data_IF_049966033396
#
_entry.id   IF_049966033396
#
_cell.length_a   1.000
_cell.length_b   1.000
_cell.length_c   1.000
_cell.angle_alpha   90.00
_cell.angle_beta   90.00
_cell.angle_gamma   90.00
#
_symmetry.space_group_name_H-M   'P 1'
#
loop_
_entity.id
_entity.type
_entity.pdbx_description
1 polymer ?
#
# COMPACT_ATOMS: atom_id res chain seq x y z
N UNK A 1 2.83 17.57 -1.84
CA UNK A 1 3.07 18.39 -2.09
C UNK A 1 3.64 18.72 -3.48
N UNK A 2 2.52 19.07 -4.54
CA UNK A 2 2.78 19.63 -5.86
C UNK A 2 4.04 20.42 -5.89
N UNK A 3 5.04 20.35 -6.17
CA UNK A 3 6.35 21.35 -6.15
C UNK A 3 6.85 21.91 -7.31
N UNK A 4 5.83 22.08 -8.41
CA UNK A 4 5.96 22.28 -10.04
C UNK A 4 6.34 23.98 -9.83
N UNK A 5 5.51 24.66 -8.90
CA UNK A 5 5.77 26.73 -9.39
C UNK A 5 6.37 27.01 -8.08
N UNK A 6 6.99 26.51 -7.20
CA UNK A 6 7.98 26.70 -5.76
C UNK A 6 9.33 27.80 -6.39
N UNK A 7 9.71 28.88 -5.83
CA UNK A 7 10.69 29.23 -6.01
C UNK A 7 11.94 28.42 -4.53
N UNK A 8 13.05 28.36 -5.62
CA UNK A 8 14.04 27.36 -4.25
C UNK A 8 13.69 28.07 -2.99
N UNK A 9 13.75 29.28 -2.70
CA UNK A 9 13.45 29.55 -1.14
C UNK A 9 12.65 28.94 -0.41
N UNK A 10 11.64 28.86 -1.07
CA UNK A 10 10.35 28.83 -0.23
C UNK A 10 9.98 26.80 -0.18
N UNK A 11 10.76 26.32 -1.02
CA UNK A 11 10.88 24.89 -0.59
C UNK A 11 11.87 24.43 0.49
N UNK A 12 12.68 25.14 0.82
CA UNK A 12 13.48 25.46 1.63
C UNK A 12 12.95 25.59 3.27
N UNK A 13 12.57 26.55 2.83
CA UNK A 13 11.67 27.01 4.48
C UNK A 13 10.48 25.69 4.62
N UNK A 14 9.47 25.24 3.47
CA UNK A 14 8.50 24.26 3.89
C UNK A 14 9.41 23.14 4.44
N UNK A 15 10.38 22.44 3.47
CA UNK A 15 11.37 21.49 4.24
C UNK A 15 11.53 21.49 5.62
N UNK A 16 12.34 22.77 5.83
CA UNK A 16 12.56 23.24 7.04
C UNK A 16 11.46 22.92 8.32
N UNK A 17 10.68 23.33 8.11
CA UNK A 17 9.48 22.87 8.89
C UNK A 17 9.09 21.60 9.08
N UNK A 18 8.67 20.97 7.84
CA UNK A 18 8.53 19.27 8.29
C UNK A 18 9.38 19.01 8.70
N UNK A 19 10.70 19.00 8.16
CA UNK A 19 11.88 18.29 8.57
C UNK A 19 12.15 18.27 10.18
N UNK A 20 12.10 19.48 10.61
CA UNK A 20 12.44 19.58 12.04
C UNK A 20 10.93 19.47 12.76
N UNK A 21 9.90 18.68 12.63
CA UNK A 21 8.56 18.82 13.03
C UNK A 21 8.58 17.74 13.70
N UNK A 22 9.36 16.39 12.83
CA UNK A 22 9.68 14.84 13.09
C UNK A 22 10.92 14.68 13.72
N UNK A 23 11.98 16.02 13.76
CA UNK A 23 13.41 15.58 14.33
C UNK A 23 13.35 15.91 16.20
N UNK A 24 14.14 14.69 16.42
CA UNK A 24 14.04 14.73 17.68
C UNK A 24 15.35 15.68 18.01
N UNK A 25 16.39 16.02 17.61
CA UNK A 25 17.35 17.29 17.83
C UNK A 25 17.40 17.91 17.19
N UNK A 26 17.64 19.22 17.33
CA UNK A 26 17.78 20.25 16.54
C UNK A 26 19.04 21.23 16.78
N UNK A 27 20.28 21.28 16.02
CA UNK A 27 21.33 21.76 15.76
C UNK A 27 21.54 23.39 15.91
N UNK A 28 22.36 24.19 16.71
CA UNK A 28 22.61 25.40 17.30
C UNK A 28 22.53 26.07 15.75
N UNK A 29 23.27 25.79 15.10
CA UNK A 29 23.27 26.74 13.66
C UNK A 29 22.90 25.48 12.71
N UNK A 30 22.26 26.07 10.98
CA UNK A 30 21.85 25.54 10.36
C UNK A 30 22.41 26.37 8.98
N UNK A 31 23.12 25.46 8.38
CA UNK A 31 23.32 26.40 6.86
C UNK A 31 22.57 26.07 5.78
N UNK A 32 22.32 27.04 5.12
CA UNK A 32 21.89 26.95 4.00
C UNK A 32 22.15 27.73 3.11
N UNK A 33 22.16 26.74 1.68
CA UNK A 33 22.46 27.17 0.12
C UNK A 33 21.88 28.66 0.10
N UNK A 34 20.73 29.57 0.11
CA UNK A 34 19.99 30.58 -0.05
C UNK A 34 19.49 30.45 1.09
N UNK A 35 18.82 32.41 1.50
CA UNK A 35 18.17 32.54 2.28
C UNK A 35 16.71 32.48 1.98
N UNK A 36 16.15 32.18 3.48
CA UNK A 36 14.60 31.83 3.04
C UNK A 36 13.55 32.65 3.80
N UNK A 37 12.65 32.79 2.94
CA UNK A 37 11.79 33.92 3.35
C UNK A 37 11.03 33.27 5.15
N UNK A 38 10.83 34.45 5.76
CA UNK A 38 10.52 34.41 7.13
C UNK A 38 11.42 33.69 8.01
N UNK A 39 12.91 34.06 7.61
CA UNK A 39 13.71 33.16 8.43
C UNK A 39 14.08 33.68 9.31
N UNK A 40 13.66 34.84 10.28
CA UNK A 40 13.35 35.19 11.91
C UNK A 40 12.48 34.64 12.10
N UNK A 41 11.53 34.28 11.79
CA UNK A 41 10.19 33.16 12.96
C UNK A 41 10.48 31.77 12.58
N UNK A 42 11.18 31.79 11.31
CA UNK A 42 11.86 29.96 11.52
C UNK A 42 12.79 29.73 12.62
N UNK A 43 13.91 30.82 12.52
CA UNK A 43 14.95 30.38 13.67
C UNK A 43 13.89 30.88 15.35
N UNK A 44 12.86 31.57 15.30
CA UNK A 44 12.36 31.28 16.58
C UNK A 44 11.57 30.39 16.74
N UNK A 45 10.65 29.90 15.84
CA UNK A 45 9.97 28.22 16.19
C UNK A 45 11.06 26.93 16.32
N UNK A 46 12.50 27.60 15.23
CA UNK A 46 13.52 26.17 15.86
C UNK A 46 13.99 26.15 17.30
N UNK A 47 14.45 27.95 17.91
CA UNK A 47 14.63 27.87 19.15
C UNK A 47 13.54 27.49 20.45
N UNK A 48 12.33 27.41 20.56
CA UNK A 48 11.73 27.18 21.09
C UNK A 48 11.22 25.97 21.57
N UNK A 49 11.09 25.15 20.07
CA UNK A 49 11.60 23.80 19.84
C UNK A 49 12.40 22.64 19.87
N UNK A 50 13.51 23.74 20.70
CA UNK A 50 14.93 23.19 21.18
C UNK A 50 14.81 22.86 22.73
N UNK A 51 13.66 23.07 23.44
CA UNK A 51 13.39 22.92 24.57
C UNK A 51 14.09 24.12 25.74
N UNK A 52 14.57 25.25 25.26
CA UNK A 52 15.54 25.50 26.15
C UNK A 52 17.10 25.47 26.07
N UNK A 53 17.26 24.70 25.30
CA UNK A 53 19.16 24.37 24.93
C UNK A 53 19.31 25.69 24.03
N UNK A 54 18.82 26.61 24.28
CA UNK A 54 19.62 27.83 23.31
C UNK A 54 19.26 28.23 22.50
N UNK A 55 19.75 29.24 21.47
CA UNK A 55 19.26 29.84 20.02
C UNK A 55 19.46 28.97 19.28
N UNK A 56 18.76 28.86 18.12
CA UNK A 56 19.30 28.46 16.36
C UNK A 56 19.00 29.52 15.62
N UNK A 57 20.30 29.14 15.03
CA UNK A 57 20.90 30.37 14.03
C UNK A 57 20.35 29.90 12.60
N UNK A 58 19.65 30.27 11.30
CA UNK A 58 20.21 30.03 10.08
C UNK A 58 20.72 31.09 9.69
N UNK A 59 22.14 30.47 8.96
CA UNK A 59 22.67 31.02 8.61
C UNK A 59 23.21 30.75 6.69
N UNK A 60 23.30 31.76 5.90
CA UNK A 60 24.13 31.53 4.49
C UNK A 60 25.26 31.77 4.29
N UNK A 61 26.20 31.14 4.77
CA UNK A 61 27.68 31.07 4.52
C UNK A 61 28.53 31.89 2.92
N UNK A 62 28.25 32.99 2.86
CA UNK A 62 29.08 33.59 2.02
C UNK A 62 30.98 33.38 1.79
N UNK A 63 31.88 33.08 2.60
CA UNK A 63 33.15 32.30 2.30
C UNK A 63 33.26 31.27 3.26
N UNK A 64 35.15 30.81 3.05
CA UNK A 64 35.42 30.04 4.23
C UNK A 64 34.91 28.42 3.87
N UNK A 65 34.99 27.89 4.85
CA UNK A 65 35.20 26.29 4.87
C UNK A 65 33.23 26.00 4.82
N UNK A 66 33.11 26.99 5.80
CA UNK A 66 31.07 26.87 5.50
C UNK A 66 30.70 26.61 4.47
N UNK A 67 30.85 27.50 3.54
CA UNK A 67 30.44 27.76 2.58
C UNK A 67 30.89 26.61 1.08
N UNK A 68 32.24 25.81 1.59
CA UNK A 68 32.67 25.09 0.54
C UNK A 68 31.81 23.63 0.89
N UNK A 69 31.34 23.54 2.48
CA UNK A 69 30.61 22.55 2.67
C UNK A 69 28.93 22.43 2.49
N UNK A 70 28.42 23.79 2.36
CA UNK A 70 27.07 23.94 1.60
C UNK A 70 27.62 23.98 0.05
N UNK A 71 27.84 24.70 -0.68
CA UNK A 71 28.11 24.21 -1.80
C UNK A 71 28.82 22.61 -2.60
N UNK A 72 29.03 21.37 -1.53
CA UNK A 72 29.76 20.61 -1.66
C UNK A 72 28.10 19.65 -1.79
N UNK A 73 27.25 19.93 -0.65
CA UNK A 73 25.86 19.37 0.08
C UNK A 73 25.09 19.75 -1.32
N UNK A 74 24.84 20.98 -1.94
CA UNK A 74 24.09 21.44 -3.27
C UNK A 74 24.63 20.79 -4.68
N UNK A 75 25.78 20.67 -4.60
CA UNK A 75 26.37 19.56 -5.88
C UNK A 75 25.69 18.01 -6.04
N UNK A 76 25.92 17.67 -4.64
CA UNK A 76 25.66 16.40 -4.29
C UNK A 76 24.40 16.18 -4.31
N UNK A 77 23.38 16.73 -3.96
CA UNK A 77 21.78 16.69 -4.22
C UNK A 77 21.55 17.27 -5.28
N UNK A 78 22.01 17.98 -6.21
CA UNK A 78 21.51 18.22 -7.69
C UNK A 78 22.10 17.35 -8.37
N UNK A 79 23.05 15.98 -7.95
CA UNK A 79 23.65 15.08 -8.60
C UNK A 79 22.88 13.96 -8.39
N UNK A 80 22.37 13.74 -7.48
CA UNK A 80 21.33 12.97 -7.10
C UNK A 80 19.82 13.01 -7.66
N UNK A 81 19.37 14.27 -7.62
CA UNK A 81 18.03 14.67 -8.37
C UNK A 81 18.43 14.65 -10.17
N UNK A 82 19.31 14.43 -10.20
CA UNK A 82 18.95 13.95 -12.03
C UNK A 82 19.68 12.51 -11.98
N UNK A 83 20.08 12.16 -11.38
CA UNK A 83 20.15 10.25 -11.24
C UNK A 83 18.98 10.01 -10.85
N UNK A 84 17.93 10.80 -10.40
CA UNK A 84 16.37 10.31 -9.62
C UNK A 84 15.40 10.43 -11.02
N UNK A 85 15.96 11.85 -11.87
CA UNK A 85 15.13 12.11 -12.99
C UNK A 85 15.34 11.63 -13.91
N UNK A 86 16.19 10.90 -14.38
CA UNK A 86 16.78 10.11 -15.57
C UNK A 86 16.10 8.75 -15.20
N UNK A 87 16.66 8.13 -13.63
CA UNK A 87 15.72 6.77 -13.48
C UNK A 87 14.13 6.55 -14.04
N UNK A 88 13.82 7.79 -13.46
CA UNK A 88 12.00 8.48 -13.59
C UNK A 88 11.78 8.21 -14.89
N UNK A 89 11.92 9.38 -15.77
CA UNK A 89 12.39 8.86 -17.12
C UNK A 89 12.03 7.73 -18.00
N UNK A 90 13.93 7.00 -17.81
CA UNK A 90 13.14 5.84 -18.21
C UNK A 90 12.52 4.70 -18.00
N UNK A 91 11.95 4.86 -16.64
CA UNK A 91 10.74 3.85 -16.08
C UNK A 91 9.62 4.57 -16.50
N UNK A 92 9.00 5.89 -17.39
CA UNK A 92 8.12 6.03 -17.95
C UNK A 92 8.04 5.53 -19.48
N UNK A 93 9.28 5.96 -20.15
CA UNK A 93 9.42 4.82 -21.35
C UNK A 93 9.27 3.64 -21.12
N UNK A 94 9.64 2.65 -19.98
CA UNK A 94 9.70 1.13 -19.85
C UNK A 94 8.15 0.97 -19.51
N UNK A 95 7.53 1.80 -18.83
CA UNK A 95 5.54 1.54 -18.84
C UNK A 95 5.03 1.60 -20.23
N UNK A 96 5.27 2.77 -21.11
CA UNK A 96 4.41 3.25 -22.00
C UNK A 96 4.59 1.73 -22.87
N UNK A 97 6.30 1.60 -23.16
CA UNK A 97 6.44 0.40 -24.26
C UNK A 97 6.24 -0.60 -23.71
N UNK A 98 6.02 -1.28 -21.97
CA UNK A 98 5.13 -2.45 -21.62
C UNK A 98 3.80 -2.43 -21.83
N UNK A 99 3.18 -1.18 -21.44
CA UNK A 99 1.44 -1.27 -21.70
C UNK A 99 1.24 -1.01 -23.87
N UNK A 100 2.04 -1.12 -24.50
CA UNK A 100 1.86 -0.91 -26.01
C UNK A 100 2.32 -2.34 -26.48
N UNK A 101 3.31 -2.95 -25.79
CA UNK A 101 3.40 -4.59 -25.82
C UNK A 101 2.29 -5.79 -25.51
N UNK A 102 1.62 -4.69 -24.38
CA UNK A 102 0.37 -5.85 -23.98
C UNK A 102 -0.53 -5.69 -24.37
N UNK A 103 -0.71 -4.62 -25.38
CA UNK A 103 -2.11 -3.70 -26.17
C UNK A 103 -1.97 -5.05 -27.66
N UNK A 104 -0.60 -4.80 -28.15
CA UNK A 104 -0.43 -5.94 -29.30
C UNK A 104 -0.61 -7.21 -29.02
N UNK A 105 0.45 -7.99 -28.08
CA UNK A 105 -0.06 -9.10 -27.89
C UNK A 105 -1.08 -9.41 -27.79
N UNK A 106 -2.16 -8.76 -26.48
CA UNK A 106 -3.09 -9.14 -26.27
C UNK A 106 -4.43 -8.63 -27.89
N UNK A 107 -3.94 -8.36 -28.22
CA UNK A 107 -5.10 -7.52 -29.35
C UNK A 107 -6.18 -6.00 -28.96
N UNK A 108 -5.55 -5.70 -27.87
CA UNK A 108 -6.09 -4.88 -26.71
C UNK A 108 -6.64 -3.37 -27.96
N UNK A 109 -7.90 -2.82 -27.64
CA UNK A 109 -8.54 -1.82 -28.71
C UNK A 109 -7.39 -0.61 -27.93
N UNK A 110 -7.64 -0.64 -27.11
CA UNK A 110 -6.17 0.90 -26.10
C UNK A 110 -4.95 0.18 -25.43
N UNK A 111 -3.94 0.70 -25.04
CA UNK A 111 -3.42 0.38 -24.28
C UNK A 111 -3.92 0.28 -22.68
N UNK A 112 -4.01 -0.88 -21.96
CA UNK A 112 -4.22 -1.18 -20.59
C UNK A 112 -3.79 -0.29 -19.97
N UNK A 113 -4.35 0.72 -19.27
CA UNK A 113 -3.67 1.87 -18.78
C UNK A 113 -3.91 1.74 -16.83
N UNK A 114 -5.43 0.75 -17.16
CA UNK A 114 -5.69 0.28 -15.89
C UNK A 114 -5.89 -1.18 -15.89
N UNK A 115 -4.75 -1.44 -15.02
CA UNK A 115 -5.15 -3.12 -14.60
C UNK A 115 -5.44 -3.68 -13.38
N UNK A 116 -6.12 -4.47 -13.11
CA UNK A 116 -6.33 -5.05 -11.73
C UNK A 116 -6.04 -6.30 -11.47
N UNK A 117 -5.34 -6.73 -10.63
CA UNK A 117 -5.02 -7.91 -10.91
C UNK A 117 -5.17 -8.81 -9.24
N UNK A 118 -5.77 -10.10 -9.24
CA UNK A 118 -6.35 -10.91 -8.75
C UNK A 118 -5.22 -12.42 -8.28
N UNK A 119 -5.09 -12.48 -6.91
CA UNK A 119 -4.32 -13.83 -6.33
C UNK A 119 -4.98 -14.43 -5.30
N UNK A 120 -5.40 -15.90 -5.16
CA UNK A 120 -6.15 -16.35 -4.07
C UNK A 120 -5.08 -16.83 -3.19
N UNK A 121 -4.43 -17.01 -1.68
CA UNK A 121 -4.13 -17.01 -1.15
C UNK A 121 -4.35 -18.09 0.16
N UNK A 122 -4.56 -19.20 0.26
CA UNK A 122 -4.75 -20.01 1.22
C UNK A 122 -3.73 -20.15 2.31
N UNK A 123 -4.32 -19.70 4.03
CA UNK A 123 -3.06 -20.50 4.72
C UNK A 123 -3.98 -21.76 5.40
N UNK A 124 -3.28 -22.68 5.08
CA UNK A 124 -3.26 -23.83 5.94
C UNK A 124 -4.84 -24.51 6.02
N UNK A 125 -5.00 -24.49 5.16
CA UNK A 125 -6.87 -24.56 5.08
C UNK A 125 -8.29 -23.91 5.89
N UNK A 126 -7.83 -23.07 6.26
CA UNK A 126 -8.81 -22.11 7.40
C UNK A 126 -8.46 -20.59 7.28
N UNK A 127 -8.24 -20.37 6.17
CA UNK A 127 -8.21 -18.46 6.50
C UNK A 127 -7.40 -17.97 4.75
N UNK A 128 -8.91 -18.60 3.77
CA UNK A 128 -8.50 -18.04 2.48
C UNK A 128 -8.43 -16.43 2.20
N UNK A 129 -7.94 -15.90 1.64
CA UNK A 129 -7.84 -14.43 1.68
C UNK A 129 -7.74 -14.04 0.24
N UNK A 130 -8.22 -13.43 -0.79
CA UNK A 130 -8.33 -13.13 -1.73
C UNK A 130 -7.29 -11.42 -2.22
N UNK A 131 -6.60 -11.29 -2.71
CA UNK A 131 -5.90 -9.94 -2.73
C UNK A 131 -6.14 -9.25 -4.55
N UNK A 132 -6.36 -7.66 -4.70
CA UNK A 132 -6.32 -7.28 -5.37
C UNK A 132 -5.29 -6.30 -5.53
N UNK A 133 -4.36 -5.87 -6.44
CA UNK A 133 -3.47 -5.40 -6.65
C UNK A 133 -3.90 -4.19 -7.64
N UNK A 134 -3.90 -3.18 -7.57
CA UNK A 134 -4.13 -2.20 -9.31
C UNK A 134 -3.08 -1.07 -9.55
N UNK A 135 -2.65 -1.53 -10.93
CA UNK A 135 -1.87 -0.63 -11.95
C UNK A 135 -2.50 0.51 -12.60
N UNK A 136 -2.05 1.63 -12.17
CA UNK A 136 -2.48 2.78 -13.37
C UNK A 136 -1.17 3.30 -13.95
N UNK A 137 -1.29 3.09 -15.37
CA UNK A 137 0.04 3.58 -16.20
C UNK A 137 1.45 3.03 -16.17
N UNK A 138 1.67 1.73 -15.28
CA UNK A 138 2.40 0.57 -15.43
C UNK A 138 2.90 0.73 -14.09
N UNK A 139 2.44 1.47 -12.82
CA UNK A 139 3.19 1.93 -12.07
C UNK A 139 2.10 1.46 -10.95
N UNK A 140 2.42 0.77 -9.44
CA UNK A 140 1.57 0.39 -8.83
C UNK A 140 0.77 1.69 -8.02
N UNK A 141 -0.74 1.18 -7.81
CA UNK A 141 -1.79 2.33 -6.78
C UNK A 141 -2.06 1.51 -5.57
N UNK A 142 -1.33 1.92 -4.92
CA UNK A 142 -1.23 1.24 -3.40
C UNK A 142 -2.49 1.65 -2.66
N UNK A 143 -2.88 2.65 -3.08
CA UNK A 143 -3.99 3.68 -2.11
C UNK A 143 -5.27 2.62 -2.41
N UNK A 144 -5.19 1.60 -3.87
CA UNK A 144 -6.84 1.28 -3.97
C UNK A 144 -6.81 -0.39 -4.21
N UNK A 145 -5.42 -0.84 -3.28
CA UNK A 145 -5.57 -2.33 -3.24
C UNK A 145 -6.61 -2.39 -2.28
N UNK A 146 -7.13 -3.62 -2.30
CA UNK A 146 -7.82 -4.71 -1.58
C UNK A 146 -8.08 -5.77 -0.86
N UNK A 147 -7.90 -6.35 0.01
CA UNK A 147 -7.83 -7.79 0.64
C UNK A 147 -9.77 -8.04 1.39
N UNK A 148 -9.79 -9.44 0.43
CA UNK A 148 -11.04 -9.94 0.61
C UNK A 148 -11.01 -11.39 1.29
N UNK A 149 -11.40 -11.13 2.77
CA UNK A 149 -11.88 -12.47 3.44
C UNK A 149 -12.61 -12.71 2.89
N UNK A 150 -12.37 -14.38 2.30
CA UNK A 150 -13.21 -15.63 1.95
C UNK A 150 -14.45 -15.96 3.15
N UNK A 151 -15.12 -15.98 3.00
CA UNK A 151 -16.77 -16.54 3.79
C UNK A 151 -17.06 -17.99 3.36
N UNK A 152 -17.10 -18.74 2.23
CA UNK A 152 -17.81 -19.38 1.43
C UNK A 152 -17.50 -20.96 2.11
N UNK A 153 -16.51 -20.96 2.33
CA UNK A 153 -14.78 -22.07 2.52
C UNK A 153 -16.31 -23.35 3.97
N UNK A 154 -16.90 -23.68 3.02
CA UNK A 154 -18.06 -24.47 4.08
C UNK A 154 -18.46 -25.67 3.52
N UNK A 155 -17.72 -26.53 1.98
CA UNK A 155 -17.94 -27.33 1.73
C UNK A 155 -16.99 -27.62 0.44
N UNK A 156 -16.75 -29.35 -0.18
CA UNK A 156 -15.73 -30.30 -0.98
C UNK A 156 -15.90 -29.66 -2.01
N UNK A 157 -14.36 -28.81 -2.38
CA UNK A 157 -14.03 -28.82 -3.66
C UNK A 157 -12.89 -27.67 -3.85
N UNK A 158 -11.78 -27.11 -4.67
CA UNK A 158 -11.12 -26.65 -4.83
C UNK A 158 -11.24 -25.24 -4.19
N UNK A 159 -10.89 -24.99 -3.19
CA UNK A 159 -11.15 -24.06 -2.23
C UNK A 159 -11.03 -22.07 -3.33
N UNK A 160 -9.89 -22.61 -4.02
CA UNK A 160 -9.39 -21.60 -4.99
C UNK A 160 -10.31 -20.90 -5.86
N UNK A 161 -11.32 -21.97 -6.61
CA UNK A 161 -11.76 -21.40 -7.70
C UNK A 161 -13.43 -20.42 -6.74
N UNK A 162 -13.89 -21.08 -5.92
CA UNK A 162 -14.72 -20.37 -5.25
C UNK A 162 -14.52 -19.26 -4.47
N UNK A 163 -13.11 -19.30 -4.29
CA UNK A 163 -12.90 -18.00 -3.24
C UNK A 163 -12.24 -16.95 -4.66
N UNK A 164 -11.99 -16.90 -5.64
CA UNK A 164 -12.24 -16.32 -6.94
C UNK A 164 -13.44 -15.84 -7.40
N UNK A 165 -14.08 -16.51 -7.20
CA UNK A 165 -15.59 -16.53 -7.51
C UNK A 165 -16.39 -15.08 -6.29
N UNK A 166 -16.23 -15.53 -5.66
CA UNK A 166 -16.88 -14.92 -4.21
C UNK A 166 -16.36 -13.53 -4.70
N UNK A 167 -14.67 -13.41 -4.84
CA UNK A 167 -14.20 -11.99 -4.83
C UNK A 167 -14.82 -11.29 -5.81
N UNK A 168 -14.44 -11.49 -7.19
CA UNK A 168 -15.29 -11.07 -8.03
C UNK A 168 -16.64 -10.77 -8.01
N UNK A 169 -17.38 -11.52 -7.71
CA UNK A 169 -18.85 -11.28 -7.31
C UNK A 169 -19.10 -9.80 -6.39
N UNK A 170 -17.96 -10.04 -5.72
CA UNK A 170 -18.12 -8.56 -4.94
C UNK A 170 -17.62 -7.79 -5.13
N UNK A 171 -16.54 -7.87 -6.25
CA UNK A 171 -15.94 -6.40 -7.04
C UNK A 171 -17.11 -5.66 -7.85
N UNK A 172 -17.71 -6.70 -8.50
CA UNK A 172 -18.70 -6.30 -9.90
C UNK A 172 -19.92 -5.78 -9.25
N UNK A 173 -20.51 -6.41 -7.86
CA UNK A 173 -21.47 -6.40 -7.53
C UNK A 173 -21.58 -4.42 -6.60
N UNK A 174 -20.00 -4.33 -6.40
CA UNK A 174 -19.79 -3.45 -5.85
C UNK A 174 -19.73 -1.79 -6.70
N UNK A 175 -18.96 -2.61 -7.75
CA UNK A 175 -19.54 -1.52 -9.34
C UNK A 175 -20.69 -0.90 -9.32
N UNK A 176 -21.58 -2.27 -10.09
CA UNK A 176 -23.23 -2.10 -9.99
C UNK A 176 -23.45 -1.04 -9.09
N UNK A 177 -23.65 -1.36 -7.48
CA UNK A 177 -24.08 -0.82 -6.98
C UNK A 177 -23.92 0.72 -6.80
N UNK A 178 -22.40 0.95 -6.85
CA UNK A 178 -22.16 2.08 -7.07
C UNK A 178 -22.15 3.27 -8.12
N UNK A 179 -22.95 2.59 -9.26
CA UNK A 179 -22.74 3.54 -9.89
C UNK A 179 -24.59 3.32 -10.76
N UNK A 180 -25.42 2.94 -9.87
CA UNK A 180 -26.32 2.88 -9.94
C UNK A 180 -26.94 3.57 -8.91
N UNK A 181 -26.49 3.88 -7.56
CA UNK A 181 -26.83 3.91 -6.47
C UNK A 181 -25.86 5.45 -5.97
N UNK A 182 -25.19 6.32 -6.66
CA UNK A 182 -24.06 6.77 -5.90
C UNK A 182 -24.34 7.57 -4.67
N UNK A 183 -24.02 7.59 -3.83
CA UNK A 183 -23.63 8.25 -2.27
C UNK A 183 -23.85 9.55 -2.28
N UNK A 184 -24.97 10.40 -1.89
CA UNK A 184 -24.83 12.00 -2.20
C UNK A 184 -23.86 12.27 -1.30
N UNK A 185 -22.83 13.35 -1.64
CA UNK A 185 -21.97 13.09 -0.84
C UNK A 185 -22.15 14.76 -0.52
N UNK A 186 -21.73 15.32 0.81
CA UNK A 186 -21.86 16.13 1.69
C UNK A 186 -20.92 17.14 1.42
N UNK A 187 -20.54 18.28 1.42
CA UNK A 187 -19.13 19.30 0.42
C UNK A 187 -17.98 18.76 1.84
N UNK A 188 -16.81 18.30 1.55
CA UNK A 188 -16.01 18.07 1.97
C UNK A 188 -15.90 16.92 2.18
N UNK A 189 -17.04 15.57 2.16
CA UNK A 189 -16.93 14.25 2.39
C UNK A 189 -15.89 13.54 0.91
N UNK A 190 -15.30 12.66 1.43
CA UNK A 190 -14.47 11.87 0.59
C UNK A 190 -15.12 10.56 0.05
N UNK A 191 -15.42 10.53 -1.21
CA UNK A 191 -16.16 9.62 -1.64
C UNK A 191 -14.99 7.88 -1.98
N UNK A 192 -16.08 7.36 -0.45
CA UNK A 192 -15.43 5.77 -0.78
C UNK A 192 -15.16 4.93 -1.76
N UNK A 193 -16.22 5.14 -2.73
CA UNK A 193 -16.80 4.24 -3.89
C UNK A 193 -15.99 4.57 -5.34
N UNK A 194 -15.35 5.50 -5.41
CA UNK A 194 -15.07 6.43 -6.29
C UNK A 194 -13.99 5.67 -7.09
N UNK A 195 -12.93 4.92 -6.17
CA UNK A 195 -12.40 4.09 -7.37
C UNK A 195 -12.75 2.86 -7.55
N UNK A 196 -14.02 2.38 -7.22
CA UNK A 196 -14.96 0.92 -7.25
C UNK A 196 -15.75 1.06 -8.34
N UNK A 197 -16.04 2.55 -8.82
CA UNK A 197 -16.81 2.81 -9.90
C UNK A 197 -16.11 2.70 -11.41
N UNK A 198 -14.56 2.89 -11.07
CA UNK A 198 -13.60 2.67 -12.22
C UNK A 198 -13.17 1.15 -12.72
N UNK A 199 -13.51 1.20 -14.00
CA UNK A 199 -13.47 -0.92 -14.46
C UNK A 199 -12.07 -0.83 -15.09
N UNK A 200 -11.38 -1.93 -14.38
CA UNK A 200 -10.19 -2.05 -15.23
C UNK A 200 -9.92 -2.31 -16.84
N UNK A 201 -8.75 -1.82 -17.49
CA UNK A 201 -8.91 -1.79 -19.19
C UNK A 201 -8.61 -3.36 -19.41
N UNK A 202 -7.76 -3.89 -18.22
CA UNK A 202 -7.23 -5.59 -18.11
C UNK A 202 -7.38 -6.20 -16.64
N UNK A 203 -8.47 -7.09 -17.08
CA UNK A 203 -8.35 -7.61 -15.69
C UNK A 203 -7.48 -8.93 -15.42
N UNK A 204 -6.68 -8.88 -14.52
CA UNK A 204 -5.65 -10.42 -14.30
C UNK A 204 -5.60 -11.26 -13.25
N UNK A 205 -6.24 -12.17 -13.67
CA UNK A 205 -5.67 -13.19 -12.64
C UNK A 205 -4.25 -14.26 -12.37
N UNK A 206 -3.95 -13.97 -11.44
CA UNK A 206 -3.14 -14.81 -10.89
C UNK A 206 -3.02 -16.50 -10.38
N UNK A 207 -3.25 -16.77 -12.02
CA UNK A 207 -3.69 -18.71 -12.48
C UNK A 207 -3.86 -18.91 -13.29
N UNK A 208 -3.85 -20.49 -13.79
CA UNK A 208 -4.60 -21.26 -14.67
C UNK A 208 -6.24 -21.03 -15.54
N UNK A 209 -5.90 -21.97 -16.00
CA UNK A 209 -7.56 -21.97 -17.17
C UNK A 209 -8.64 -21.91 -16.25
N UNK A 210 -8.21 -22.77 -15.55
CA UNK A 210 -9.50 -22.94 -14.21
C UNK A 210 -9.86 -21.41 -13.67
N UNK A 211 -8.72 -20.85 -13.01
CA UNK A 211 -9.35 -19.54 -12.46
C UNK A 211 -9.76 -18.41 -13.38
N UNK A 212 -9.11 -19.00 -14.86
CA UNK A 212 -9.50 -18.00 -15.70
C UNK A 212 -10.90 -17.78 -16.54
N UNK A 213 -11.51 -19.35 -16.47
CA UNK A 213 -12.36 -20.05 -17.02
C UNK A 213 -13.85 -18.99 -15.68
N UNK A 214 -13.66 -19.09 -14.39
CA UNK A 214 -14.32 -18.62 -13.02
C UNK A 214 -14.44 -17.07 -13.06
N UNK A 215 -13.64 -16.28 -13.58
CA UNK A 215 -13.16 -15.15 -13.60
C UNK A 215 -14.32 -14.80 -15.18
N UNK A 216 -14.28 -15.46 -16.14
CA UNK A 216 -15.36 -15.29 -17.45
C UNK A 216 -16.74 -15.59 -17.20
N UNK A 217 -17.13 -16.56 -16.44
CA UNK A 217 -18.36 -16.71 -15.78
C UNK A 217 -19.06 -15.94 -15.07
N UNK A 218 -17.84 -15.15 -14.05
CA UNK A 218 -18.33 -13.82 -13.02
C UNK A 218 -19.10 -12.06 -14.22
N UNK A 219 -17.56 -11.98 -15.02
CA UNK A 219 -18.16 -11.27 -15.90
C UNK A 219 -19.25 -11.19 -16.67
N UNK A 220 -19.30 -12.22 -17.20
CA UNK A 220 -20.78 -13.14 -17.97
C UNK A 220 -22.28 -12.35 -17.08
N UNK A 221 -21.68 -13.33 -15.76
CA UNK A 221 -23.05 -12.33 -14.79
C UNK A 221 -23.55 -10.92 -14.73
N UNK A 222 -22.35 -10.30 -14.57
CA UNK A 222 -22.48 -9.32 -14.84
C UNK A 222 -22.63 -8.21 -15.89
N UNK A 223 -22.97 -8.75 -17.11
CA UNK A 223 -22.54 -8.32 -18.58
C UNK A 223 -21.78 -7.40 -18.85
N UNK A 224 -20.15 -7.51 -18.29
CA UNK A 224 -18.86 -6.83 -18.43
C UNK A 224 -18.27 -7.90 -19.37
N UNK A 225 -18.09 -9.01 -19.59
CA UNK A 225 -17.16 -9.51 -20.41
C UNK A 225 -17.26 -8.76 -21.93
N UNK A 226 -18.02 -8.26 -22.75
CA UNK A 226 -17.46 -8.03 -23.55
C UNK A 226 -16.94 -5.83 -23.41
N UNK A 227 -16.90 -5.67 -21.73
CA UNK A 227 -16.26 -4.67 -21.79
C UNK A 227 -14.95 -4.46 -20.91
N UNK A 228 -14.63 -5.83 -20.65
CA UNK A 228 -13.49 -5.95 -19.29
C UNK A 228 -12.52 -7.35 -20.46
N UNK A 229 -11.85 -6.99 -21.12
CA UNK A 229 -10.56 -8.07 -21.22
C UNK A 229 -10.11 -8.41 -20.03
N UNK A 230 -10.18 -10.23 -20.03
CA UNK A 230 -9.67 -10.71 -18.69
C UNK A 230 -8.19 -11.81 -19.41
N UNK A 231 -7.41 -12.08 -18.60
CA UNK A 231 -6.66 -12.65 -18.65
C UNK A 231 -6.22 -13.79 -17.34
N UNK A 232 -5.66 -14.86 -17.52
CA UNK A 232 -4.96 -15.62 -16.86
C UNK A 232 -3.65 -15.69 -17.18
N UNK A 233 -2.90 -15.84 -15.60
CA UNK A 233 -1.55 -15.44 -15.77
C UNK A 233 -0.88 -16.65 -15.07
N UNK A 234 -0.43 -18.05 -15.65
CA UNK A 234 0.49 -19.06 -14.89
C UNK A 234 1.81 -18.43 -14.70
N UNK A 235 2.10 -19.40 -13.05
CA UNK A 235 3.23 -19.19 -12.80
C UNK A 235 4.11 -19.67 -13.05
N UNK A 236 4.55 -20.85 -14.30
CA UNK A 236 5.35 -20.89 -15.06
C UNK A 236 5.76 -20.02 -16.55
N UNK A 237 7.06 -19.76 -16.80
CA UNK A 237 7.01 -18.95 -17.79
C UNK A 237 5.92 -17.62 -18.00
N UNK A 238 5.36 -17.29 -17.15
CA UNK A 238 4.44 -16.57 -17.34
C UNK A 238 3.27 -16.49 -18.45
N UNK A 239 3.20 -17.73 -18.82
CA UNK A 239 2.38 -17.70 -19.89
C UNK A 239 0.62 -17.52 -19.83
N UNK A 240 0.44 -16.34 -20.54
CA UNK A 240 -0.82 -15.57 -20.73
C UNK A 240 -1.84 -16.34 -21.31
N UNK A 241 -2.80 -17.04 -20.38
CA UNK A 241 -4.13 -17.46 -21.14
C UNK A 241 -5.63 -16.68 -21.42
N UNK A 242 -5.97 -16.39 -22.71
CA UNK A 242 -6.79 -16.05 -22.89
C UNK A 242 -8.15 -16.82 -22.81
N UNK A 243 -9.04 -15.79 -22.83
CA UNK A 243 -10.69 -17.09 -22.75
C UNK A 243 -10.62 -17.42 -24.24
N UNK A 244 -11.53 -18.81 -24.09
CA UNK A 244 -11.70 -19.57 -25.43
C UNK A 244 -10.59 -20.11 -25.80
N UNK A 245 -9.31 -19.51 -25.82
CA UNK A 245 -8.08 -20.36 -26.50
C UNK A 245 -7.50 -21.49 -25.62
N UNK A 246 -7.39 -22.32 -26.44
CA UNK A 246 -6.32 -23.49 -25.82
C UNK A 246 -4.90 -23.51 -25.69
N UNK A 247 -4.05 -22.78 -26.42
CA UNK A 247 -2.78 -22.50 -26.33
C UNK A 247 -2.51 -21.03 -25.84
N UNK A 248 -1.02 -20.89 -24.88
CA UNK A 248 -1.15 -19.23 -24.23
C UNK A 248 -0.41 -18.68 -25.18
N UNK A 249 -0.50 -17.43 -24.84
CA UNK A 249 0.73 -16.55 -25.68
C UNK A 249 1.56 -16.19 -24.68
N UNK A 250 2.80 -16.27 -25.18
CA UNK A 250 4.05 -16.33 -24.84
C UNK A 250 4.67 -15.26 -25.61
N UNK A 251 4.70 -13.86 -24.05
CA UNK A 251 5.42 -12.77 -24.55
C UNK A 251 7.18 -12.99 -24.51
N UNK A 252 8.21 -11.85 -25.59
CA UNK A 252 9.37 -12.57 -25.53
C UNK A 252 9.98 -12.09 -23.99
N UNK A 253 10.80 -12.73 -23.88
CA UNK A 253 11.27 -12.81 -22.73
C UNK A 253 12.41 -11.88 -22.17
N UNK A 254 12.43 -11.03 -22.98
CA UNK A 254 12.99 -9.40 -22.71
C UNK A 254 12.08 -8.33 -22.87
N UNK A 255 11.05 -8.08 -22.80
CA UNK A 255 10.04 -7.53 -23.24
C UNK A 255 9.11 -6.54 -22.17
N UNK A 256 9.04 -5.34 -22.15
CA UNK A 256 8.79 -4.60 -21.03
C UNK A 256 7.53 -4.93 -20.68
N UNK A 257 6.23 -5.44 -20.95
CA UNK A 257 5.11 -6.39 -21.57
C UNK A 257 5.29 -7.44 -20.37
N UNK A 258 6.10 -8.02 -20.57
CA UNK A 258 6.46 -8.97 -19.81
C UNK A 258 7.02 -8.81 -18.56
N UNK A 259 7.88 -7.98 -18.20
CA UNK A 259 8.02 -7.34 -17.25
C UNK A 259 7.22 -6.71 -16.02
N UNK A 260 6.07 -6.19 -17.06
CA UNK A 260 4.79 -5.38 -16.17
C UNK A 260 4.07 -6.34 -15.64
N UNK A 261 3.83 -7.64 -16.27
CA UNK A 261 2.97 -8.57 -16.11
C UNK A 261 4.03 -9.20 -14.32
N UNK A 262 4.47 -9.45 -14.83
CA UNK A 262 5.34 -9.83 -13.99
C UNK A 262 5.52 -9.34 -12.74
N UNK A 263 5.88 -7.75 -12.34
CA UNK A 263 6.17 -6.89 -11.41
C UNK A 263 3.99 -6.64 -10.49
N UNK A 264 3.51 -6.81 -11.74
CA UNK A 264 1.93 -7.24 -11.26
C UNK A 264 1.77 -8.38 -10.30
N UNK A 265 2.04 -9.43 -10.83
CA UNK A 265 1.82 -10.44 -10.25
C UNK A 265 2.93 -10.51 -9.12
N UNK A 266 4.09 -10.41 -9.04
CA UNK A 266 4.84 -10.28 -7.45
C UNK A 266 4.09 -9.50 -6.74
N UNK A 267 3.73 -8.20 -6.89
CA UNK A 267 2.76 -7.19 -6.16
C UNK A 267 1.59 -7.42 -5.67
N UNK A 268 0.69 -8.87 -5.99
CA UNK A 268 -0.12 -9.36 -5.96
C UNK A 268 0.28 -10.43 -5.00
N UNK A 269 1.02 -11.57 -5.42
CA UNK A 269 1.43 -12.17 -4.15
C UNK A 269 1.86 -11.25 -2.88
N UNK A 270 2.54 -10.23 -2.89
CA UNK A 270 3.46 -9.77 -2.01
C UNK A 270 2.43 -9.10 -0.57
N UNK A 271 1.30 -8.57 -1.86
CA UNK A 271 0.30 -8.04 -0.95
C UNK A 271 -0.31 -9.08 -0.19
N UNK A 272 -0.74 -10.34 -0.39
CA UNK A 272 -1.06 -11.57 -0.34
C UNK A 272 -0.47 -12.10 0.86
N UNK A 273 0.54 -12.30 1.05
CA UNK A 273 2.01 -12.63 1.91
C UNK A 273 1.96 -11.74 2.95
N UNK A 274 1.79 -10.36 3.05
CA UNK A 274 1.65 -9.54 4.16
C UNK A 274 0.89 -9.44 4.81
N UNK A 275 -0.81 -9.68 4.22
CA UNK A 275 -1.53 -10.21 4.76
C UNK A 275 -1.64 -11.35 5.90
N UNK A 276 -1.49 -12.15 5.49
CA UNK A 276 -0.93 -13.60 6.15
C UNK A 276 0.08 -13.13 7.39
N UNK A 277 0.86 -12.45 7.16
CA UNK A 277 1.97 -12.22 8.49
C UNK A 277 1.13 -11.23 8.93
N UNK A 278 0.38 -10.46 8.86
CA UNK A 278 0.00 -9.27 10.08
C UNK A 278 -1.31 -10.61 10.66
N UNK A 279 -2.18 -11.56 10.23
CA UNK A 279 -3.17 -11.76 10.74
C UNK A 279 -2.90 -12.92 12.08
N UNK A 280 -1.46 -13.61 10.88
CA UNK A 280 -0.59 -14.70 11.76
C UNK A 280 -0.37 -14.21 12.97
N UNK A 281 0.08 -13.03 13.31
CA UNK A 281 0.79 -12.26 14.53
C UNK A 281 -0.01 -12.15 15.24
N UNK A 282 -1.63 -11.38 14.37
CA UNK A 282 -2.48 -11.05 15.23
C UNK A 282 -3.21 -12.39 16.22
N UNK A 283 -3.25 -13.81 15.01
CA UNK A 283 -3.99 -14.74 15.89
C UNK A 283 -3.07 -15.85 16.99
N UNK A 284 -1.86 -15.56 16.72
CA UNK A 284 -0.36 -15.92 17.49
C UNK A 284 -0.59 -14.87 19.23
N UNK A 285 -0.65 -13.61 19.40
CA UNK A 285 -0.95 -12.77 19.76
C UNK A 285 -2.24 -13.23 20.95
N UNK A 286 -2.93 -13.13 20.19
CA UNK A 286 -4.57 -13.26 20.81
C UNK A 286 -4.86 -14.84 21.26
N UNK A 287 -3.96 -16.14 20.71
CA UNK A 287 -3.74 -17.05 21.44
C UNK A 287 -3.25 -17.31 22.84
N UNK A 288 -1.95 -16.29 22.16
CA UNK A 288 -1.33 -15.74 23.73
C UNK A 288 -1.42 -15.74 25.48
N UNK A 289 -2.48 -14.33 24.48
CA UNK A 289 -3.37 -13.72 25.31
C UNK A 289 -4.18 -14.71 26.39
N UNK A 290 -4.67 -15.30 25.52
CA UNK A 290 -5.78 -16.66 25.91
C UNK A 290 -5.68 -17.88 26.84
N UNK A 291 -4.22 -18.22 26.62
CA UNK A 291 -2.77 -18.79 27.88
C UNK A 291 -2.58 -18.34 29.33
N UNK A 292 -3.09 -16.91 29.35
CA UNK A 292 -2.35 -16.18 30.33
C UNK A 292 -3.40 -16.33 31.41
N UNK A 293 -3.15 -17.46 32.95
CA UNK A 293 -3.75 -17.86 33.90
C UNK A 293 -4.36 -16.62 34.22
N UNK A 294 -5.83 -16.68 34.69
CA UNK A 294 -6.64 -15.54 35.58
C UNK A 294 -6.87 -14.44 33.94
N UNK A 295 -7.10 -14.50 32.90
CA UNK A 295 -7.48 -13.91 31.74
C UNK A 295 -9.03 -14.34 31.30
N UNK A 296 -10.10 -14.13 32.18
CA UNK A 296 -11.51 -14.59 32.00
C UNK A 296 -11.81 -13.72 30.53
N UNK A 297 -13.16 -14.35 29.46
CA UNK A 297 -13.57 -12.83 28.27
C UNK A 297 -13.85 -12.25 28.45
N UNK A 298 -14.47 -11.89 30.16
CA UNK A 298 -14.90 -10.22 30.13
C UNK A 298 -13.41 -9.47 30.31
N UNK A 299 -12.24 -10.09 30.87
CA UNK A 299 -11.45 -9.41 30.84
C UNK A 299 -10.53 -8.99 29.79
N UNK A 300 -10.70 -10.64 28.77
CA UNK A 300 -10.23 -10.08 27.07
C UNK A 300 -10.86 -9.06 26.33
N UNK A 301 -12.63 -8.75 26.41
CA UNK A 301 -13.00 -7.37 26.39
C UNK A 301 -12.76 -6.56 26.64
N UNK A 302 -12.53 -6.44 28.15
CA UNK A 302 -11.87 -4.79 28.65
C UNK A 302 -10.80 -4.73 28.18
N UNK A 303 -9.92 -5.52 27.68
CA UNK A 303 -8.76 -5.14 27.47
C UNK A 303 -8.83 -4.82 25.71
N UNK A 304 -9.37 -5.63 25.13
CA UNK A 304 -9.04 -5.00 23.48
C UNK A 304 -10.42 -4.02 23.27
N UNK A 305 -11.56 -3.67 24.28
CA UNK A 305 -11.78 -2.47 23.82
C UNK A 305 -11.02 -1.29 24.31
N UNK A 306 -10.29 -1.24 25.28
CA UNK A 306 -9.41 -0.44 25.62
C UNK A 306 -8.17 0.33 24.66
N UNK A 307 -8.07 -0.75 24.31
CA UNK A 307 -6.99 -0.84 23.72
C UNK A 307 -7.08 -0.99 21.53
N UNK A 308 -8.60 -0.54 21.14
CA UNK A 308 -9.10 -0.13 20.10
C UNK A 308 -9.39 -1.51 18.95
N UNK A 309 -9.65 -2.41 19.97
CA UNK A 309 -9.14 -3.79 19.14
C UNK A 309 -7.78 -4.01 18.59
N UNK A 310 -6.39 -3.61 19.13
CA UNK A 310 -5.50 -3.89 18.70
C UNK A 310 -4.79 -4.50 19.54
N UNK A 311 -4.49 -5.68 19.46
CA UNK A 311 -4.12 -7.06 20.03
C UNK A 311 -2.08 -6.28 20.31
N UNK A 312 -1.80 -5.80 18.58
CA UNK A 312 -0.37 -5.30 19.10
C UNK A 312 -0.08 -4.04 20.24
N UNK A 313 -1.21 -3.43 20.26
CA UNK A 313 -1.31 -2.16 20.85
C UNK A 313 -1.09 -2.64 22.87
N UNK A 314 -1.71 -3.90 22.88
CA UNK A 314 -2.23 -4.76 24.12
C UNK A 314 -0.28 -5.48 24.17
N UNK A 315 0.40 -5.47 23.45
CA UNK A 315 1.58 -6.15 23.58
C UNK A 315 2.50 -4.95 23.56
N UNK A 316 2.71 -4.11 22.93
CA UNK A 316 3.28 -2.66 23.41
C UNK A 316 3.17 -2.14 24.41
N UNK A 317 1.70 -2.07 25.09
CA UNK A 317 1.49 -1.46 26.45
C UNK A 317 1.88 -1.23 27.60
N UNK A 318 2.89 -0.09 28.44
CA UNK A 318 3.02 -0.07 29.36
C UNK A 318 2.40 -1.07 30.73
N UNK A 319 3.17 -1.55 31.63
CA UNK A 319 2.49 -2.05 32.67
C UNK A 319 1.11 -1.02 33.22
N UNK A 320 2.02 0.78 33.46
CA UNK A 320 0.75 1.46 33.80
C UNK A 320 -0.71 1.23 32.99
N UNK A 321 -0.28 1.05 31.57
CA UNK A 321 -1.51 1.46 30.93
C UNK A 321 -2.73 0.20 30.81
N UNK A 322 -1.80 -1.27 30.83
CA UNK A 322 -2.74 -2.57 31.16
C UNK A 322 -3.57 -2.56 32.12
N UNK A 323 -2.81 -2.09 33.53
CA UNK A 323 -3.77 -2.11 35.05
C UNK A 323 -4.40 -0.90 35.01
N UNK A 324 -5.03 0.31 34.09
CA UNK A 324 -5.47 1.23 33.86
C UNK A 324 -6.86 0.37 33.24
N UNK A 325 -7.15 -0.63 32.62
CA UNK A 325 -7.63 -1.82 32.34
C UNK A 325 -8.55 -2.40 33.68
N UNK A 326 -10.12 -1.87 33.14
CA UNK A 326 -10.90 -2.71 34.62
C UNK A 326 -11.05 -4.22 34.78
N UNK A 327 -10.43 -4.79 35.93
CA UNK A 327 -10.29 -5.86 36.29
C UNK A 327 -8.80 -6.60 36.01
N UNK A 328 -7.52 -5.76 35.57
CA UNK A 328 -6.34 -5.96 35.75
C UNK A 328 -5.25 -5.47 36.80
N UNK A 329 -5.05 -6.68 37.30
CA UNK A 329 -4.13 -6.17 38.76
C UNK A 329 -2.71 -5.74 38.07
N UNK A 330 -1.99 -5.69 38.80
CA UNK A 330 -0.43 -5.66 38.69
C UNK A 330 0.26 -6.70 38.23
N UNK A 331 -0.32 -7.76 39.05
CA UNK A 331 0.46 -9.14 38.59
C UNK A 331 -0.32 -9.68 37.49
N UNK A 332 -0.82 -9.13 37.37
CA UNK A 332 -1.89 -10.03 35.75
C UNK A 332 -0.98 -9.11 35.04
N UNK A 333 -1.11 -7.93 34.78
CA UNK A 333 -0.40 -6.84 33.64
C UNK A 333 0.97 -7.37 33.56
N UNK A 334 1.70 -8.03 34.69
CA UNK A 334 3.13 -8.52 34.21
C UNK A 334 3.05 -9.70 33.58
N UNK A 335 2.03 -10.46 34.56
CA UNK A 335 2.32 -11.86 33.69
C UNK A 335 1.24 -11.68 32.08
N UNK A 336 0.66 -10.80 32.26
CA UNK A 336 0.45 -10.37 30.22
C UNK A 336 1.49 -10.36 29.60
N UNK A 337 2.68 -9.46 30.18
CA UNK A 337 3.96 -8.54 29.43
C UNK A 337 4.81 -9.97 29.12
N UNK A 338 4.95 -10.32 30.48
CA UNK A 338 5.76 -11.84 30.16
C UNK A 338 5.33 -12.74 29.11
N UNK A 339 4.08 -12.90 28.97
CA UNK A 339 3.59 -14.03 27.97
C UNK A 339 3.81 -13.19 26.71
N UNK A 340 3.28 -12.08 26.38
CA UNK A 340 2.93 -11.56 24.99
C UNK A 340 4.62 -10.69 24.58
N UNK A 341 5.42 -10.76 25.45
CA UNK A 341 7.07 -10.70 24.94
C UNK A 341 7.32 -11.84 23.63
#
# INVERSE_FOLDING_TARGET
VNIEDEETPEIIASFLIQYYEEAYEIPPEIFLPVEVPDGTTLEKWLSEKRNGRGKVSLKVPQRGEKKALVKQASETAAEQLNIFQIRQAKDTVKQEAGLRELQEALKLENPPTRMECYDISTLQGTNTVASRVVFVQGTPQKSEYRKFNIRTIAHEGPDDFQSMRETLTRRFKRYIESVENPEALAPGKVDKDETWRLLPDLLIIDGGKGQLGVAVEVLKEFELIEHIPVIGLAKRFEEVYLPYQTEPIILPRKSEGLYLLQRIRDEAHRFAITAHRTQRQRKGVMSRLEAVPGIGPSKRKALLKAFNNDIEAIRGASIEELIAVAGITAKLAEQIKATLD
#
